data_IF_634982977763
#
_entry.id   IF_634982977763
#
_cell.length_a   1.000
_cell.length_b   1.000
_cell.length_c   1.000
_cell.angle_alpha   90.00
_cell.angle_beta   90.00
_cell.angle_gamma   90.00
#
_symmetry.space_group_name_H-M   'P 1'
#
loop_
_entity.id
_entity.type
_entity.pdbx_description
1 polymer ?
#
# COMPACT_ATOMS: atom_id res chain seq x y z
N UNK A 1 10.23 26.98 -11.91
CA UNK A 1 9.67 26.02 -11.11
C UNK A 1 8.63 25.31 -11.60
N UNK A 2 8.40 24.54 -12.15
CA UNK A 2 7.08 23.22 -12.86
C UNK A 2 6.69 22.41 -11.72
N UNK A 3 5.55 22.80 -11.89
CA UNK A 3 3.96 22.26 -11.62
C UNK A 3 3.37 21.08 -12.05
N UNK A 4 3.60 19.70 -11.34
CA UNK A 4 2.37 19.27 -12.68
C UNK A 4 1.18 18.88 -11.59
N UNK A 5 -0.76 18.97 -11.83
CA UNK A 5 -1.64 18.30 -11.18
C UNK A 5 -2.00 16.44 -11.41
N UNK A 6 -2.03 16.32 -10.87
CA UNK A 6 -2.56 14.64 -10.74
C UNK A 6 -4.04 14.77 -10.52
N UNK A 7 -4.79 13.93 -11.38
CA UNK A 7 -6.09 13.91 -10.63
C UNK A 7 -6.76 12.22 -10.65
N UNK A 8 -7.39 11.79 -9.79
CA UNK A 8 -7.37 10.88 -9.06
C UNK A 8 -9.23 10.24 -8.84
N UNK A 9 -9.21 9.35 -9.28
CA UNK A 9 -10.60 9.21 -9.44
C UNK A 9 -11.34 8.03 -8.38
N UNK A 10 -11.76 8.45 -7.13
CA UNK A 10 -11.83 6.91 -5.72
C UNK A 10 -13.34 7.20 -5.86
N UNK A 11 -13.27 5.94 -6.19
CA UNK A 11 -14.86 5.11 -5.51
C UNK A 11 -15.01 4.32 -4.74
N UNK A 12 -15.67 4.65 -3.60
CA UNK A 12 -16.29 3.93 -2.23
C UNK A 12 -17.61 2.97 -2.80
N UNK A 13 -17.83 1.85 -2.02
CA UNK A 13 -18.85 1.23 -2.09
C UNK A 13 -19.14 0.11 -1.23
N UNK A 14 -20.06 0.37 -0.34
CA UNK A 14 -20.61 -0.48 0.63
C UNK A 14 -21.45 -1.22 0.19
N UNK A 15 -20.78 -2.49 0.83
CA UNK A 15 -21.58 -4.07 0.13
C UNK A 15 -21.93 -5.10 1.47
N UNK A 16 -22.79 -5.01 2.63
CA UNK A 16 -22.53 -5.95 3.59
C UNK A 16 -21.52 -5.90 4.33
N UNK A 17 -21.93 -4.33 5.12
CA UNK A 17 -21.36 -4.17 6.26
C UNK A 17 -19.51 -4.23 5.80
N UNK A 18 -19.31 -4.65 4.32
CA UNK A 18 -17.87 -4.20 3.58
C UNK A 18 -17.90 -2.83 3.40
N UNK A 19 -16.89 -1.87 3.22
CA UNK A 19 -16.52 -0.66 2.86
C UNK A 19 -15.02 -1.36 1.91
N UNK A 20 -15.73 -1.39 0.60
CA UNK A 20 -14.83 -1.28 -0.32
C UNK A 20 -14.48 0.24 -1.11
N UNK A 21 -12.94 0.39 -1.79
CA UNK A 21 -12.20 1.67 -2.21
C UNK A 21 -11.73 1.27 -3.24
N UNK A 22 -12.04 2.26 -4.55
CA UNK A 22 -11.33 2.03 -5.61
C UNK A 22 -10.50 3.07 -6.06
N UNK A 23 -9.38 3.44 -5.76
CA UNK A 23 -8.37 4.51 -6.97
C UNK A 23 -7.69 4.42 -8.52
N UNK A 24 -8.66 5.28 -9.49
CA UNK A 24 -8.01 5.33 -10.42
C UNK A 24 -7.03 6.51 -10.85
N UNK A 25 -5.87 6.17 -10.95
CA UNK A 25 -5.02 7.40 -11.58
C UNK A 25 -4.66 7.11 -12.85
N UNK A 26 -5.52 8.02 -13.60
CA UNK A 26 -4.64 8.19 -15.62
C UNK A 26 -4.13 9.43 -15.19
N UNK A 27 -2.66 8.87 -15.92
CA UNK A 27 -1.48 9.80 -16.26
C UNK A 27 -1.80 9.73 -18.16
N UNK A 28 -1.23 10.59 -18.76
CA UNK A 28 -0.95 10.87 -20.04
C UNK A 28 -0.89 9.34 -20.81
N UNK A 29 -0.09 8.78 -20.08
CA UNK A 29 0.71 7.07 -20.80
C UNK A 29 0.52 5.79 -19.71
N UNK A 30 0.30 6.02 -18.52
CA UNK A 30 -0.24 4.98 -17.90
C UNK A 30 -1.81 5.19 -17.34
N UNK A 31 -2.18 4.57 -16.82
CA UNK A 31 -3.84 4.57 -15.96
C UNK A 31 -3.20 3.29 -14.72
N UNK A 32 -2.97 3.48 -13.35
CA UNK A 32 -3.04 2.67 -12.18
C UNK A 32 -4.08 2.94 -11.34
N UNK A 33 -4.58 1.57 -10.79
CA UNK A 33 -5.81 1.49 -10.07
C UNK A 33 -4.91 0.55 -8.70
N UNK A 34 -5.59 1.40 -7.66
CA UNK A 34 -5.45 1.34 -6.18
C UNK A 34 -6.62 0.41 -5.86
N UNK A 35 -6.68 -0.42 -4.45
CA UNK A 35 -7.62 -1.22 -3.86
C UNK A 35 -7.45 -0.77 -2.64
N UNK A 36 -8.90 -0.76 -2.19
CA UNK A 36 -8.61 -0.88 -0.53
C UNK A 36 -10.49 -1.58 0.12
N UNK A 37 -10.41 -2.19 0.88
CA UNK A 37 -11.55 -2.89 2.14
C UNK A 37 -11.53 -2.44 3.43
N UNK A 38 -12.29 -2.14 4.06
CA UNK A 38 -12.84 -2.13 5.31
C UNK A 38 -13.78 -2.66 5.94
N UNK A 39 -14.17 -3.50 6.99
CA UNK A 39 -15.16 -4.38 7.36
C UNK A 39 -15.20 -3.77 8.85
N UNK A 40 -16.03 -3.78 9.49
CA UNK A 40 -16.60 -3.26 10.63
C UNK A 40 -17.02 -4.66 11.65
N UNK A 41 -15.87 -4.83 12.33
CA UNK A 41 -16.18 -5.80 13.60
C UNK A 41 -17.53 -6.17 13.78
N UNK A 42 -18.13 -7.39 13.62
CA UNK A 42 -19.40 -7.64 14.72
C UNK A 42 -19.85 -6.69 15.79
N UNK A 43 -19.43 -6.79 16.53
CA UNK A 43 -19.04 -6.35 18.25
C UNK A 43 -18.80 -4.75 17.98
N UNK A 44 -18.71 -4.18 17.01
CA UNK A 44 -18.31 -2.50 16.76
C UNK A 44 -19.76 -1.65 16.49
N UNK A 45 -19.77 -0.61 17.17
CA UNK A 45 -20.24 0.00 16.01
C UNK A 45 -20.11 0.17 15.06
N UNK A 46 -21.50 -0.06 14.32
CA UNK A 46 -21.41 0.44 12.94
C UNK A 46 -21.00 1.87 12.56
N UNK A 47 -20.01 2.15 12.23
CA UNK A 47 -19.86 3.86 11.89
C UNK A 47 -19.25 3.56 10.36
N UNK A 48 -20.37 4.16 9.08
CA UNK A 48 -19.85 3.77 7.74
C UNK A 48 -18.35 4.88 7.40
N UNK A 49 -18.86 5.90 8.08
CA UNK A 49 -17.69 7.22 7.81
C UNK A 49 -16.17 6.36 8.23
N UNK A 50 -15.90 5.82 9.04
CA UNK A 50 -14.63 4.78 9.83
C UNK A 50 -14.36 3.94 8.80
N UNK A 51 -15.28 3.35 7.76
CA UNK A 51 -15.24 2.39 6.87
C UNK A 51 -14.23 2.85 5.49
N UNK A 52 -15.21 3.89 5.51
CA UNK A 52 -14.98 5.18 4.05
C UNK A 52 -13.09 5.24 4.39
N UNK A 53 -13.37 6.22 5.28
CA UNK A 53 -11.59 6.61 5.26
C UNK A 53 -10.59 5.08 5.31
N UNK A 54 -10.80 4.02 6.24
CA UNK A 54 -9.91 2.93 6.15
C UNK A 54 -9.92 2.64 4.71
N UNK A 55 -10.57 2.37 3.89
CA UNK A 55 -10.79 1.83 2.51
C UNK A 55 -9.82 2.40 1.31
N UNK A 56 -10.41 4.20 1.80
CA UNK A 56 -9.71 5.03 0.54
C UNK A 56 -8.53 5.35 1.00
N UNK A 57 -7.89 5.25 2.81
CA UNK A 57 -6.83 5.04 3.14
C UNK A 57 -5.89 3.72 2.10
N UNK A 58 -6.37 2.47 2.45
CA UNK A 58 -5.75 1.40 1.94
C UNK A 58 -5.72 1.55 0.54
N UNK A 59 -6.68 1.79 -0.41
CA UNK A 59 -6.37 2.01 -2.06
C UNK A 59 -5.26 2.91 -1.89
N UNK A 60 -5.45 3.75 -1.25
CA UNK A 60 -4.47 4.90 -1.97
C UNK A 60 -2.99 4.59 -1.59
N UNK A 61 -2.61 3.87 -0.71
CA UNK A 61 -1.25 2.81 -0.20
C UNK A 61 -1.20 2.14 -1.28
N UNK A 62 -2.13 1.42 -1.75
CA UNK A 62 -1.85 0.43 -3.03
C UNK A 62 -1.24 1.07 -4.56
N UNK A 63 -2.10 2.19 -4.24
CA UNK A 63 -1.79 3.14 -5.50
C UNK A 63 -0.48 3.92 -5.28
N UNK A 64 0.12 4.16 -4.19
CA UNK A 64 1.15 4.37 -3.51
C UNK A 64 2.26 3.54 -4.08
N UNK A 65 2.18 2.49 -3.45
CA UNK A 65 2.87 0.49 -4.13
C UNK A 65 3.47 0.88 -5.30
N UNK A 66 2.44 0.99 -6.08
CA UNK A 66 2.26 0.59 -7.54
C UNK A 66 3.50 1.88 -8.35
N UNK A 67 3.10 3.20 -7.96
CA UNK A 67 3.65 4.12 -8.58
C UNK A 67 5.33 3.93 -7.96
N UNK A 68 5.17 3.56 -6.82
CA UNK A 68 6.82 3.10 -6.79
C UNK A 68 7.63 2.36 -7.36
N UNK A 69 6.83 1.49 -7.76
CA UNK A 69 7.48 0.09 -8.39
C UNK A 69 7.11 0.84 -10.53
N UNK A 70 6.58 1.43 -10.35
CA UNK A 70 6.42 2.08 -11.65
C UNK A 70 7.99 3.42 -12.17
N UNK A 71 8.27 3.96 -11.14
CA UNK A 71 9.47 4.34 -10.80
C UNK A 71 10.43 3.65 -11.08
N UNK A 72 10.75 2.93 -10.31
CA UNK A 72 11.80 1.54 -10.43
C UNK A 72 12.01 1.55 -11.66
N UNK A 73 10.82 1.02 -12.38
CA UNK A 73 10.76 0.69 -13.83
C UNK A 73 11.67 1.29 -14.98
N UNK A 74 11.19 2.54 -14.79
CA UNK A 74 11.36 3.66 -14.99
C UNK A 74 12.82 4.07 -15.61
N UNK A 75 13.79 4.08 -13.94
CA UNK A 75 15.06 4.41 -13.64
C UNK A 75 15.97 2.90 -14.45
N UNK A 76 15.39 1.93 -14.04
CA UNK A 76 15.99 1.03 -14.72
C UNK A 76 15.96 0.91 -16.16
N UNK A 77 14.69 1.09 -16.98
CA UNK A 77 14.74 1.21 -18.17
C UNK A 77 16.06 1.89 -18.90
N UNK A 78 16.21 3.60 -18.08
CA UNK A 78 16.52 4.04 -18.81
C UNK A 78 18.46 3.94 -17.78
N UNK A 79 18.74 2.85 -17.30
CA UNK A 79 19.45 2.65 -16.89
C UNK A 79 20.81 1.12 -17.66
N UNK A 80 20.07 0.65 -18.77
CA UNK A 80 20.70 -0.45 -19.59
C UNK A 80 21.24 -0.31 -20.90
N UNK A 81 22.60 0.19 -20.84
CA UNK A 81 23.15 -0.19 -22.20
C UNK A 81 23.47 -1.28 -22.68
N UNK A 82 23.35 -1.65 -24.15
CA UNK A 82 23.18 -2.68 -24.69
C UNK A 82 24.79 -3.53 -23.99
N UNK A 83 24.55 -4.68 -23.58
CA UNK A 83 25.69 -5.26 -22.49
C UNK A 83 26.06 -6.57 -23.83
N UNK A 84 26.90 -6.40 -24.37
CA UNK A 84 27.43 -7.78 -25.23
C UNK A 84 28.17 -8.91 -23.81
N UNK A 85 27.37 -9.92 -23.52
CA UNK A 85 27.98 -11.32 -23.03
C UNK A 85 29.38 -11.46 -24.04
N UNK A 86 30.44 -12.54 -23.25
CA UNK A 86 30.43 -13.14 -22.26
C UNK A 86 31.56 -13.06 -21.61
N UNK A 87 31.51 -13.96 -20.02
CA UNK A 87 32.83 -14.55 -19.71
C UNK A 87 32.37 -14.64 -17.94
N UNK A 88 32.45 -16.21 -17.63
CA UNK A 88 32.33 -16.42 -16.08
C UNK A 88 33.31 -15.96 -15.16
N UNK A 89 33.78 -15.99 -14.37
CA UNK A 89 34.15 -16.39 -13.26
C UNK A 89 34.35 -15.55 -11.44
N UNK A 90 33.71 -16.66 -10.63
CA UNK A 90 34.43 -16.38 -9.42
C UNK A 90 33.44 -15.99 -7.79
N UNK A 91 32.91 -17.69 -7.68
CA UNK A 91 32.35 -17.17 -6.18
C UNK A 91 33.45 -16.75 -4.98
N UNK A 92 32.95 -15.70 -3.78
CA UNK A 92 34.04 -15.88 -2.97
C UNK A 92 32.72 -15.74 -1.38
N UNK A 93 32.66 -15.88 -0.86
CA UNK A 93 32.04 -15.95 0.77
C UNK A 93 31.80 -14.77 1.14
N UNK A 94 30.88 -13.57 1.05
CA UNK A 94 30.55 -12.60 2.45
C UNK A 94 29.48 -13.38 3.53
N UNK A 95 30.23 -13.21 4.71
CA UNK A 95 28.94 -13.09 6.04
C UNK A 95 29.09 -11.93 6.35
N UNK A 96 28.07 -11.73 6.88
CA UNK A 96 27.91 -10.27 7.83
C UNK A 96 26.27 -10.85 8.41
N UNK A 97 26.14 -11.51 9.43
CA UNK A 97 25.77 -10.91 10.42
C UNK A 97 24.55 -9.65 10.58
N UNK A 98 23.25 -10.54 11.05
CA UNK A 98 22.03 -9.74 12.30
C UNK A 98 21.96 -8.35 12.55
N UNK A 99 20.85 -7.46 11.95
CA UNK A 99 20.12 -6.44 12.28
C UNK A 99 18.83 -7.09 13.43
N UNK A 100 19.23 -6.34 14.87
CA UNK A 100 18.33 -6.40 16.33
C UNK A 100 16.70 -5.87 15.88
N UNK A 101 16.01 -6.41 16.57
CA UNK A 101 14.67 -6.45 16.35
C UNK A 101 14.59 -5.19 18.05
N UNK A 102 13.42 -3.91 17.92
CA UNK A 102 13.53 -3.44 18.70
C UNK A 102 12.07 -3.95 19.37
N UNK A 103 11.65 -3.22 20.79
CA UNK A 103 10.60 -3.54 21.79
C UNK A 103 9.64 -2.86 21.48
N UNK A 104 8.58 -3.41 21.36
CA UNK A 104 7.00 -2.63 21.49
C UNK A 104 6.42 -2.07 23.19
N UNK A 105 5.94 -1.14 22.96
CA UNK A 105 5.81 -0.16 24.18
C UNK A 105 4.14 -0.46 24.16
N UNK A 106 3.63 -0.15 25.57
CA UNK A 106 2.25 -0.97 25.53
C UNK A 106 1.60 0.68 25.85
N UNK A 107 0.12 0.19 25.22
CA UNK A 107 -1.34 0.99 25.60
C UNK A 107 -1.76 2.25 26.03
N UNK A 108 -2.12 3.39 26.01
CA UNK A 108 -3.31 3.79 25.85
C UNK A 108 -4.47 3.52 25.22
N UNK A 109 -5.82 3.06 26.27
CA UNK A 109 -6.98 2.41 25.63
C UNK A 109 -7.83 3.34 25.58
N UNK A 110 -7.92 4.33 24.48
CA UNK A 110 -9.17 5.50 24.31
C UNK A 110 -10.15 4.50 23.62
N UNK A 111 -11.31 4.65 24.27
CA UNK A 111 -12.57 3.61 24.00
C UNK A 111 -13.14 3.56 22.38
N UNK A 112 -12.41 4.44 21.84
CA UNK A 112 -12.33 4.80 19.93
C UNK A 112 -11.50 4.08 19.87
N UNK A 113 -10.92 4.38 20.19
CA UNK A 113 -8.98 2.97 19.54
C UNK A 113 -9.35 1.20 19.98
N UNK A 114 -10.91 1.32 20.75
CA UNK A 114 -11.17 -0.39 20.92
C UNK A 114 -11.80 -1.03 19.56
N UNK A 115 -12.83 0.02 18.97
CA UNK A 115 -13.53 -0.28 17.80
C UNK A 115 -12.46 -0.16 16.17
N UNK A 116 -11.46 0.86 16.66
CA UNK A 116 -10.44 0.62 15.58
C UNK A 116 -9.57 -0.46 14.93
N UNK A 117 -9.10 -0.95 16.50
CA UNK A 117 -8.39 -2.28 16.63
C UNK A 117 -8.63 -3.60 15.30
N UNK A 118 -9.87 -3.87 15.74
CA UNK A 118 -10.43 -5.17 14.56
C UNK A 118 -10.93 -5.14 13.40
N UNK A 119 -11.30 -3.42 12.97
CA UNK A 119 -10.85 -3.41 11.39
C UNK A 119 -9.95 -3.59 10.54
N UNK A 120 -8.78 -3.23 11.81
CA UNK A 120 -7.29 -3.18 11.28
C UNK A 120 -6.74 -4.53 11.10
N UNK A 121 -7.20 -5.42 11.50
CA UNK A 121 -6.66 -7.08 11.74
C UNK A 121 -7.21 -7.74 10.81
N UNK A 122 -8.22 -7.65 10.10
CA UNK A 122 -8.86 -8.61 8.65
C UNK A 122 -7.67 -8.63 7.60
N UNK A 123 -6.58 -8.21 7.70
CA UNK A 123 -5.80 -8.02 6.36
C UNK A 123 -4.40 -8.65 6.55
N UNK A 124 -4.57 -10.37 7.05
CA UNK A 124 -3.56 -11.22 7.23
C UNK A 124 -3.50 -12.43 6.45
N UNK A 125 -4.75 -12.59 5.92
CA UNK A 125 -5.16 -13.72 5.31
C UNK A 125 -6.39 -13.82 4.22
N UNK A 126 -5.53 -12.95 3.04
CA UNK A 126 -6.11 -12.53 1.89
C UNK A 126 -5.68 -12.43 0.72
#
# INVERSE_FOLDING_TARGET
MHTVEWKIHLHLFEDEGTTKARVVLDTNDTSLTGHGAARCHPEDPDVPEIGDELAAGRALHDLGEQLLVAAEHDIEGIGRPPVPGPGRHGNGPHDRSAHHALPRAPGRRDVAAGALRSCLDHDRDA
#
